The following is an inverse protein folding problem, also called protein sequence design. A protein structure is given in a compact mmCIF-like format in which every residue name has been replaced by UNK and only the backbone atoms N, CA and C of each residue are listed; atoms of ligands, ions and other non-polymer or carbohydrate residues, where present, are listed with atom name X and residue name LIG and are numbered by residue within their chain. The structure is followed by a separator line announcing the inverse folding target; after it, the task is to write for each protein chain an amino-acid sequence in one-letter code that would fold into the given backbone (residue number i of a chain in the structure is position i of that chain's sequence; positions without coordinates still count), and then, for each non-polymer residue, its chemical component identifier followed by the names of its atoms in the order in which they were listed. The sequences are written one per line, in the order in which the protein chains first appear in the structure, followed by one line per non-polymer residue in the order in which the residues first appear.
data_IF_439611305384
#
_entry.id   IF_439611305384
#
_cell.length_a   1.000
_cell.length_b   1.000
_cell.length_c   1.000
_cell.angle_alpha   90.00
_cell.angle_beta   90.00
_cell.angle_gamma   90.00
#
_symmetry.space_group_name_H-M   'P 1'
#
loop_
_entity.id
_entity.type
_entity.pdbx_description
1 polymer ?
#
# COMPACT_ATOMS: atom_id res chain seq x y z
N UNK A 1 -28.50 -33.21 -16.31
CA UNK A 1 -28.29 -32.00 -16.38
C UNK A 1 -27.83 -31.36 -15.20
N UNK A 2 -26.71 -30.53 -14.74
CA UNK A 2 -26.89 -29.47 -13.65
C UNK A 2 -27.66 -28.82 -13.83
N UNK A 3 -28.25 -28.46 -12.82
CA UNK A 3 -29.54 -27.79 -12.52
C UNK A 3 -28.94 -25.86 -12.55
N UNK A 4 -29.89 -25.46 -13.47
CA UNK A 4 -29.53 -23.59 -13.86
C UNK A 4 -30.64 -22.91 -12.98
N UNK A 5 -30.34 -21.85 -12.76
CA UNK A 5 -30.86 -20.63 -12.49
C UNK A 5 -30.30 -19.61 -13.62
N UNK A 6 -31.53 -19.10 -14.47
CA UNK A 6 -31.08 -18.30 -15.33
C UNK A 6 -32.04 -17.09 -14.82
N UNK A 7 -30.94 -15.92 -15.01
CA UNK A 7 -31.92 -14.41 -14.52
C UNK A 7 -32.15 -13.23 -16.18
N UNK A 8 -32.95 -13.41 -16.65
CA UNK A 8 -33.02 -12.74 -17.38
C UNK A 8 -32.64 -10.96 -17.43
N UNK A 9 -32.03 -10.79 -17.97
CA UNK A 9 -31.79 -8.73 -18.14
C UNK A 9 -32.98 -7.91 -19.08
N UNK A 10 -33.61 -9.02 -19.54
CA UNK A 10 -35.03 -7.94 -20.43
C UNK A 10 -34.16 -7.66 -22.01
N UNK A 11 -33.30 -8.05 -21.81
CA UNK A 11 -32.91 -7.52 -23.20
C UNK A 11 -31.84 -9.00 -24.39
N UNK A 12 -31.90 -10.17 -23.45
CA UNK A 12 -31.55 -11.53 -24.15
C UNK A 12 -30.08 -12.09 -23.46
N UNK A 13 -29.84 -11.23 -22.79
CA UNK A 13 -28.55 -11.67 -21.71
C UNK A 13 -28.88 -12.48 -20.58
N UNK A 14 -28.78 -13.84 -19.95
CA UNK A 14 -28.80 -14.15 -19.03
C UNK A 14 -27.39 -14.02 -17.78
N UNK A 15 -28.00 -14.28 -16.33
CA UNK A 15 -27.22 -14.51 -15.53
C UNK A 15 -26.68 -15.61 -14.94
N UNK A 16 -26.20 -16.98 -15.30
CA UNK A 16 -25.97 -18.08 -15.07
C UNK A 16 -25.81 -18.31 -13.88
N UNK A 17 -26.66 -19.23 -12.66
CA UNK A 17 -25.86 -19.45 -11.81
C UNK A 17 -25.61 -21.23 -11.78
N UNK A 18 -24.37 -21.26 -12.05
CA UNK A 18 -24.25 -23.06 -12.03
C UNK A 18 -23.12 -23.27 -10.51
N UNK A 19 -22.89 -24.28 -10.91
CA UNK A 19 -22.38 -25.14 -9.51
C UNK A 19 -21.25 -25.74 -10.22
N UNK A 20 -19.74 -25.63 -10.04
CA UNK A 20 -18.41 -25.80 -10.75
C UNK A 20 -18.07 -27.14 -10.05
N UNK A 21 -19.02 -28.52 -10.02
CA UNK A 21 -19.03 -29.62 -9.42
C UNK A 21 -19.95 -30.50 -9.00
N UNK A 22 -19.49 -31.76 -8.51
CA UNK A 22 -20.25 -32.02 -7.62
C UNK A 22 -19.87 -31.40 -6.17
N UNK A 23 -21.46 -31.42 -5.37
CA UNK A 23 -21.08 -30.87 -4.31
C UNK A 23 -21.30 -32.00 -3.02
N UNK A 24 -20.89 -32.33 -2.35
CA UNK A 24 -20.65 -33.50 -1.35
C UNK A 24 -22.12 -33.64 -0.62
N UNK A 25 -22.45 -31.90 -0.34
CA UNK A 25 -23.92 -31.46 0.60
C UNK A 25 -24.61 -30.29 0.14
N UNK A 26 -25.63 -30.38 0.42
CA UNK A 26 -26.34 -29.10 0.09
C UNK A 26 -25.69 -27.76 0.23
N UNK A 27 -25.64 -26.82 -0.52
CA UNK A 27 -24.49 -25.04 0.26
C UNK A 27 -26.28 -23.83 -0.32
N UNK A 28 -26.28 -23.49 0.73
CA UNK A 28 -27.12 -22.14 0.94
C UNK A 28 -26.29 -20.85 0.25
N UNK A 29 -26.68 -20.48 -0.88
CA UNK A 29 -26.69 -18.97 -0.62
C UNK A 29 -27.56 -18.13 -0.34
N UNK A 30 -27.62 -17.45 0.55
CA UNK A 30 -28.60 -16.25 1.39
C UNK A 30 -28.54 -15.08 0.52
N UNK A 31 -29.38 -14.44 -0.20
CA UNK A 31 -29.25 -13.24 -0.72
C UNK A 31 -30.41 -12.42 0.16
N UNK A 32 -29.27 -11.44 0.65
CA UNK A 32 -30.27 -10.92 1.27
C UNK A 32 -31.43 -9.66 1.03
N UNK A 33 -32.18 -9.42 1.81
CA UNK A 33 -33.78 -9.10 1.74
C UNK A 33 -32.97 -7.35 1.52
N UNK A 34 -32.71 -7.20 0.55
CA UNK A 34 -31.96 -5.60 0.39
C UNK A 34 -31.50 -5.08 -0.97
N UNK A 35 -31.45 -3.90 -1.69
CA UNK A 35 -30.70 -3.71 -2.67
C UNK A 35 -29.25 -4.03 -2.54
N UNK A 36 -28.85 -5.21 -2.77
CA UNK A 36 -27.12 -5.33 -2.51
C UNK A 36 -26.53 -5.63 -3.65
N UNK A 37 -24.84 -5.73 -3.95
CA UNK A 37 -24.21 -6.35 -5.16
C UNK A 37 -23.63 -7.18 -4.65
N UNK A 38 -23.61 -8.51 -5.24
CA UNK A 38 -23.15 -9.47 -4.78
C UNK A 38 -21.61 -8.89 -5.71
N UNK A 39 -20.26 -8.84 -4.66
CA UNK A 39 -19.24 -8.74 -5.04
C UNK A 39 -18.67 -10.01 -5.71
N UNK A 40 -18.27 -9.57 -7.51
CA UNK A 40 -17.82 -10.19 -8.02
C UNK A 40 -16.00 -10.65 -7.75
N UNK A 41 -15.75 -10.56 -6.73
CA UNK A 41 -13.90 -10.22 -6.29
C UNK A 41 -14.30 -10.19 -4.88
N UNK A 42 -14.42 -11.47 -4.23
CA UNK A 42 -13.72 -12.11 -2.94
C UNK A 42 -12.02 -11.51 -2.42
N UNK A 43 -11.99 -10.63 -1.46
CA UNK A 43 -10.54 -10.30 -0.82
C UNK A 43 -9.79 -9.04 -1.48
N UNK A 44 -8.93 -9.06 -1.21
CA UNK A 44 -7.72 -7.90 -1.19
C UNK A 44 -7.44 -8.17 -3.10
N UNK A 45 -7.55 -6.93 -3.66
CA UNK A 45 -7.17 -7.16 -5.28
C UNK A 45 -6.03 -6.27 -5.96
N UNK A 46 -5.53 -6.06 -4.78
CA UNK A 46 -4.01 -5.35 -5.00
C UNK A 46 -3.38 -5.43 -3.55
N UNK A 47 -2.50 -5.91 -3.74
CA UNK A 47 -1.57 -5.87 -2.49
C UNK A 47 -0.02 -6.16 -3.05
N UNK A 48 0.88 -4.82 -2.64
CA UNK A 48 2.44 -4.94 -3.30
C UNK A 48 3.41 -4.23 -2.27
N UNK A 49 4.38 -4.70 -1.68
CA UNK A 49 5.63 -4.26 -1.31
C UNK A 49 6.88 -3.83 -2.05
N UNK A 50 7.61 -3.12 -1.62
CA UNK A 50 8.40 -2.52 -1.93
C UNK A 50 9.71 -2.01 -0.49
N UNK A 51 10.96 -2.14 -1.16
CA UNK A 51 11.81 -2.40 0.06
C UNK A 51 12.74 -0.81 -0.32
N UNK A 52 13.66 -0.55 0.37
CA UNK A 52 14.78 0.30 0.13
C UNK A 52 16.10 -0.28 -0.11
N UNK A 53 16.77 -0.25 -1.15
CA UNK A 53 17.75 -1.03 -1.57
C UNK A 53 18.96 -1.15 -0.94
N UNK A 54 19.68 0.80 -0.70
CA UNK A 54 20.46 1.24 -0.30
C UNK A 54 20.15 2.47 0.90
N UNK A 55 20.94 2.63 1.81
CA UNK A 55 20.96 3.83 2.49
C UNK A 55 21.02 5.03 2.04
N UNK A 56 20.12 5.95 2.52
CA UNK A 56 19.35 7.20 2.57
C UNK A 56 19.50 8.63 3.61
N UNK A 57 20.16 9.58 3.23
CA UNK A 57 20.67 10.66 4.08
C UNK A 57 19.17 11.50 4.17
N UNK A 58 19.06 12.42 5.15
CA UNK A 58 18.14 13.17 5.96
C UNK A 58 18.05 13.89 4.80
N UNK A 59 16.78 14.56 4.97
CA UNK A 59 16.12 16.47 4.30
C UNK A 59 15.59 15.92 2.69
N UNK A 60 15.41 14.63 2.70
CA UNK A 60 15.25 14.21 0.89
C UNK A 60 13.79 13.07 0.95
N UNK A 61 13.29 13.04 0.04
CA UNK A 61 12.37 12.29 -0.52
C UNK A 61 13.14 11.08 -0.76
N UNK A 62 12.23 9.80 -0.18
CA UNK A 62 13.62 8.24 -0.39
C UNK A 62 13.05 8.05 -1.99
N UNK A 63 14.36 7.10 -2.18
CA UNK A 63 14.40 7.50 -3.56
C UNK A 63 14.85 5.50 -4.25
N UNK A 64 15.51 4.98 -3.51
CA UNK A 64 16.01 3.81 -3.78
C UNK A 64 14.68 2.75 -3.47
N UNK A 65 13.70 2.81 -4.25
CA UNK A 65 12.85 1.58 -3.83
C UNK A 65 13.42 0.67 -4.84
N UNK A 66 13.02 -0.82 -4.50
CA UNK A 66 12.63 -1.94 -5.34
C UNK A 66 11.54 -2.71 -4.72
N UNK A 67 10.60 -3.05 -5.64
CA UNK A 67 9.48 -3.81 -5.64
C UNK A 67 10.23 -5.20 -4.77
N UNK A 68 9.50 -5.88 -3.61
CA UNK A 68 9.71 -6.60 -3.24
C UNK A 68 9.59 -8.23 -4.00
N UNK A 69 11.03 -8.86 -4.23
CA UNK A 69 10.99 -9.89 -5.16
C UNK A 69 11.99 -11.05 -4.49
N UNK A 70 11.71 -11.42 -3.19
CA UNK A 70 12.63 -12.16 -2.92
C UNK A 70 11.90 -13.83 -2.15
N UNK A 71 12.54 -15.00 -2.66
CA UNK A 71 11.80 -16.05 -2.45
C UNK A 71 10.64 -16.00 -1.25
N UNK A 72 9.38 -16.85 -1.87
CA UNK A 72 8.20 -16.95 -0.92
C UNK A 72 7.73 -15.34 -0.87
N UNK A 73 7.95 -14.70 -1.51
CA UNK A 73 6.74 -13.19 -1.10
C UNK A 73 6.28 -12.95 -2.45
N UNK A 74 5.26 -12.30 -2.59
CA UNK A 74 4.60 -12.21 -4.09
C UNK A 74 3.62 -11.13 -3.66
N UNK A 75 3.30 -10.63 -4.70
CA UNK A 75 2.03 -9.60 -4.67
C UNK A 75 0.49 -9.81 -5.41
N UNK A 76 -0.50 -9.37 -5.37
CA UNK A 76 -1.87 -9.47 -5.97
C UNK A 76 -2.18 -8.28 -6.22
N UNK A 77 -2.86 -8.52 -7.64
CA UNK A 77 -2.95 -7.93 -8.98
C UNK A 77 -2.19 -7.11 -9.52
N UNK A 78 -2.32 -6.11 -9.95
CA UNK A 78 -1.43 -5.10 -10.27
C UNK A 78 -0.53 -4.31 -9.11
N UNK A 79 0.52 -4.27 -9.56
CA UNK A 79 2.03 -3.36 -8.42
C UNK A 79 2.08 -2.18 -9.11
N UNK A 80 2.05 -1.55 -8.08
CA UNK A 80 2.29 0.23 -7.64
C UNK A 80 3.84 0.49 -8.56
N UNK A 81 3.54 1.84 -9.31
CA UNK A 81 4.52 2.22 -10.28
C UNK A 81 5.60 2.90 -9.37
N UNK A 82 6.65 3.36 -9.34
CA UNK A 82 7.64 4.38 -8.65
C UNK A 82 8.27 5.28 -9.60
N UNK A 83 9.19 6.30 -9.50
CA UNK A 83 9.61 7.06 -10.29
C UNK A 83 10.32 8.23 -9.15
N UNK A 84 11.29 8.44 -9.04
CA UNK A 84 12.10 9.25 -8.54
C UNK A 84 11.77 9.55 -6.54
N UNK A 85 11.15 8.45 -5.98
CA UNK A 85 10.50 8.09 -4.62
C UNK A 85 8.72 8.52 -4.77
N UNK A 86 8.25 8.38 -5.73
CA UNK A 86 6.91 9.01 -5.91
C UNK A 86 6.57 7.51 -6.28
N UNK A 87 5.08 7.28 -5.70
CA UNK A 87 4.59 5.95 -6.12
C UNK A 87 3.12 6.14 -6.46
N UNK A 88 3.13 6.10 -7.71
CA UNK A 88 1.31 5.87 -8.47
C UNK A 88 0.69 4.91 -8.32
N UNK A 89 -0.62 4.63 -7.96
CA UNK A 89 -1.36 3.52 -7.60
C UNK A 89 -1.91 3.60 -8.70
N UNK A 90 -2.42 1.60 -9.16
CA UNK A 90 -2.60 1.01 -10.63
C UNK A 90 -4.29 0.98 -10.95
N UNK A 91 -4.76 1.24 -9.29
CA UNK A 91 -6.37 1.62 -10.16
C UNK A 91 -6.65 2.36 -8.79
N UNK A 92 -8.09 2.94 -8.87
CA UNK A 92 -8.74 3.98 -7.93
C UNK A 92 -9.05 3.15 -6.75
N UNK A 93 -9.45 3.59 -5.96
CA UNK A 93 -9.93 2.72 -4.05
C UNK A 93 -9.49 3.78 -3.32
N UNK A 94 -9.77 2.71 -2.01
CA UNK A 94 -9.43 3.36 -0.98
C UNK A 94 -8.09 2.04 -0.25
N UNK A 95 -7.12 2.94 -0.51
CA UNK A 95 -5.63 2.16 0.01
C UNK A 95 -5.68 2.40 1.62
N UNK A 96 -4.91 1.22 1.94
CA UNK A 96 -3.99 0.93 3.63
C UNK A 96 -2.63 1.18 2.67
N UNK A 97 -2.03 2.08 3.38
CA UNK A 97 -0.37 2.57 3.02
C UNK A 97 0.39 2.56 4.34
N UNK A 98 1.37 1.13 4.56
CA UNK A 98 2.06 1.61 5.40
C UNK A 98 3.50 1.41 4.95
N UNK A 99 3.89 2.26 5.82
CA UNK A 99 5.66 2.70 6.15
C UNK A 99 6.28 2.30 7.19
N UNK A 100 7.07 0.94 7.14
CA UNK A 100 8.01 0.54 7.88
C UNK A 100 9.37 1.21 7.86
N UNK A 101 10.35 2.03 8.69
CA UNK A 101 11.43 2.69 8.19
C UNK A 101 12.31 1.95 9.69
N UNK A 102 13.29 1.66 9.45
CA UNK A 102 14.44 1.59 10.17
C UNK A 102 15.58 2.77 9.92
N UNK A 103 16.02 3.60 10.99
CA UNK A 103 16.78 4.42 11.29
C UNK A 103 18.00 4.72 11.65
N UNK A 104 18.75 5.22 11.75
CA UNK A 104 20.31 5.47 12.22
C UNK A 104 19.98 7.18 12.97
N UNK A 105 20.45 7.69 13.72
CA UNK A 105 20.53 9.08 13.98
C UNK A 105 21.59 9.27 15.02
N UNK A 106 21.42 10.37 15.15
CA UNK A 106 22.41 10.92 16.52
C UNK A 106 21.97 12.23 16.56
N UNK A 107 20.81 12.94 16.16
CA UNK A 107 20.15 14.18 16.43
C UNK A 107 19.40 14.47 16.88
N UNK A 108 19.19 15.60 17.83
CA UNK A 108 17.93 15.92 18.45
C UNK A 108 16.75 15.37 18.50
N UNK A 109 16.25 15.47 16.83
CA UNK A 109 14.93 15.44 16.03
C UNK A 109 14.94 14.51 14.90
N UNK A 110 14.58 13.64 14.69
CA UNK A 110 14.24 12.91 13.42
C UNK A 110 13.08 12.51 12.90
N UNK A 111 12.93 12.54 12.16
CA UNK A 111 11.06 12.35 11.63
C UNK A 111 11.16 11.40 10.43
N UNK A 112 10.35 10.31 10.30
CA UNK A 112 9.77 10.03 8.82
C UNK A 112 8.27 10.72 8.51
N UNK A 113 8.14 10.70 7.64
CA UNK A 113 6.67 11.10 7.21
C UNK A 113 6.08 10.70 6.00
N UNK A 114 4.78 10.66 5.73
CA UNK A 114 4.09 10.04 4.52
C UNK A 114 3.35 10.98 4.26
N UNK A 115 3.79 11.62 2.52
CA UNK A 115 3.11 12.73 1.58
C UNK A 115 2.11 12.28 0.92
N UNK A 116 1.26 12.85 1.17
CA UNK A 116 -0.19 12.86 -0.27
C UNK A 116 -0.35 14.14 -1.24
N UNK A 117 -0.17 13.52 -2.41
CA UNK A 117 -1.03 14.67 -3.21
C UNK A 117 -2.07 14.09 -3.96
N UNK A 118 -3.20 15.23 -4.20
CA UNK A 118 -4.26 14.88 -5.03
C UNK A 118 -4.03 16.12 -6.19
N UNK A 119 -3.11 16.63 -6.43
CA UNK A 119 -3.02 17.59 -8.16
C UNK A 119 -1.51 17.17 -8.70
N UNK A 120 -1.21 15.81 -8.36
CA UNK A 120 0.09 15.48 -9.00
C UNK A 120 1.40 16.86 -8.79
N UNK A 121 1.36 17.76 -7.69
CA UNK A 121 2.28 18.64 -7.71
C UNK A 121 2.52 19.06 -6.19
N UNK A 122 1.90 19.47 -5.44
CA UNK A 122 1.65 19.76 -3.97
C UNK A 122 1.51 18.30 -3.38
N UNK A 123 2.74 18.55 -2.13
CA UNK A 123 2.43 17.06 -1.45
C UNK A 123 1.97 17.78 0.17
N UNK A 124 1.14 17.22 0.93
CA UNK A 124 1.20 17.45 2.44
C UNK A 124 1.16 16.14 3.11
N UNK A 125 2.13 16.67 4.11
CA UNK A 125 2.16 15.03 5.30
C UNK A 125 0.63 15.33 5.71
N UNK A 126 0.75 13.90 5.83
CA UNK A 126 -0.54 13.25 6.20
C UNK A 126 -0.19 12.59 7.53
N UNK A 127 0.98 11.69 7.66
CA UNK A 127 1.27 11.04 9.20
C UNK A 127 3.03 11.52 9.70
N UNK A 128 3.42 11.47 10.19
CA UNK A 128 4.77 11.67 10.89
C UNK A 128 4.84 10.72 11.85
N UNK A 129 6.12 10.26 11.79
CA UNK A 129 6.60 9.45 13.36
C UNK A 129 8.00 10.37 13.69
N UNK A 130 8.01 10.77 14.84
CA UNK A 130 9.14 11.24 15.00
C UNK A 130 9.58 10.48 16.33
N UNK A 131 11.24 11.21 17.10
CA UNK A 131 11.73 10.62 18.15
C UNK A 131 13.15 11.56 18.22
N UNK A 132 12.98 11.65 19.23
CA UNK A 132 14.27 12.63 19.98
C UNK A 132 15.11 11.98 20.39
N UNK A 133 16.67 11.94 20.34
CA UNK A 133 17.89 11.56 21.07
C UNK A 133 18.52 12.54 21.78
N UNK A 134 19.47 11.81 22.75
CA UNK A 134 20.31 13.29 22.94
C UNK A 134 21.49 13.09 22.46
N UNK A 135 21.73 14.06 22.32
CA UNK A 135 22.95 14.58 21.34
C UNK A 135 23.95 13.90 20.92
N UNK A 136 24.76 13.27 20.23
CA UNK A 136 25.78 13.11 20.11
C UNK A 136 25.52 11.37 20.37
N UNK A 137 24.54 10.82 20.60
CA UNK A 137 24.46 9.32 20.96
C UNK A 137 23.65 8.39 19.59
N UNK A 138 24.76 7.80 19.03
CA UNK A 138 23.89 7.15 18.03
C UNK A 138 23.34 6.19 18.52
N UNK A 139 21.88 6.46 17.64
CA UNK A 139 20.71 5.39 18.15
C UNK A 139 20.10 4.99 16.96
N UNK A 140 19.25 3.40 17.00
CA UNK A 140 18.50 3.17 15.91
C UNK A 140 17.22 2.92 16.79
N UNK A 141 16.13 3.35 15.35
CA UNK A 141 14.90 3.45 15.36
C UNK A 141 14.05 2.40 14.64
N UNK A 142 13.06 2.11 15.30
CA UNK A 142 12.41 1.24 14.16
C UNK A 142 10.42 1.71 14.52
N UNK A 143 10.65 2.70 13.05
CA UNK A 143 8.74 2.93 13.29
C UNK A 143 8.01 1.82 12.06
N UNK A 144 6.95 2.56 12.41
CA UNK A 144 5.48 1.49 11.35
C UNK A 144 4.74 2.42 11.95
N UNK A 145 4.17 3.29 10.26
CA UNK A 145 3.07 4.48 10.21
C UNK A 145 2.14 3.88 9.25
N UNK A 146 0.83 3.91 9.71
CA UNK A 146 -0.11 3.50 8.58
C UNK A 146 -1.19 4.31 8.12
N UNK A 147 -1.78 4.91 6.92
CA UNK A 147 -2.44 5.84 6.67
C UNK A 147 -3.52 4.94 5.71
N UNK A 148 -4.60 5.65 5.30
CA UNK A 148 -5.87 5.61 4.72
C UNK A 148 -5.61 6.44 3.39
N UNK A 149 -5.75 6.03 2.07
CA UNK A 149 -5.68 6.76 0.83
C UNK A 149 -6.49 6.61 0.47
N UNK A 150 -7.40 7.95 -0.21
CA UNK A 150 -8.52 8.13 -0.78
C UNK A 150 -8.13 8.03 -2.56
N UNK A 151 -7.89 6.76 -3.42
CA UNK A 151 -7.40 6.95 -4.66
C UNK A 151 -8.71 7.54 -5.72
N UNK A 152 -9.21 8.57 -5.68
CA UNK A 152 -10.05 9.39 -7.01
C UNK A 152 -9.57 9.00 -8.39
N UNK A 153 -8.47 9.53 -8.65
CA UNK A 153 -7.74 9.23 -9.49
C UNK A 153 -6.26 9.33 -9.90
N UNK A 154 -5.80 7.95 -10.39
CA UNK A 154 -4.75 7.30 -10.54
C UNK A 154 -3.38 8.82 -10.94
N UNK A 155 -3.83 9.85 -11.86
CA UNK A 155 -3.26 10.58 -12.45
C UNK A 155 -2.63 11.37 -11.76
N UNK A 156 -3.33 11.74 -10.67
CA UNK A 156 -3.83 12.90 -10.01
C UNK A 156 -3.01 12.94 -8.00
N UNK A 157 -3.65 11.65 -7.69
CA UNK A 157 -3.38 10.90 -6.59
C UNK A 157 -1.86 10.09 -6.37
N UNK A 158 -0.93 10.62 -5.27
CA UNK A 158 -0.30 10.27 -5.37
C UNK A 158 0.39 10.07 -4.13
N UNK A 159 1.82 9.01 -3.80
CA UNK A 159 2.12 8.78 -2.47
C UNK A 159 3.77 8.91 -2.57
N UNK A 160 4.54 9.76 -1.15
CA UNK A 160 5.64 9.33 -1.47
C UNK A 160 6.53 9.33 0.28
N UNK A 161 7.43 9.07 0.64
CA UNK A 161 8.09 9.41 2.04
C UNK A 161 9.26 10.42 1.90
N UNK A 162 9.40 10.81 3.09
CA UNK A 162 10.60 11.76 3.37
C UNK A 162 11.00 10.91 4.90
N UNK A 163 12.61 11.49 5.24
CA UNK A 163 12.98 11.49 6.17
C UNK A 163 13.56 13.13 6.42
N UNK A 164 13.33 13.82 7.76
CA UNK A 164 13.79 14.69 7.80
C UNK A 164 14.86 14.50 9.64
N UNK A 165 15.75 15.65 9.26
CA UNK A 165 16.77 15.54 10.40
C UNK A 165 16.66 16.84 10.85
N UNK A 166 17.10 17.11 11.99
CA UNK A 166 17.12 18.66 12.27
C UNK A 166 17.96 19.42 12.14
N UNK A 167 19.43 19.19 12.21
CA UNK A 167 20.40 20.00 12.31
C UNK A 167 21.76 19.08 11.37
N UNK A 168 21.78 18.50 10.21
CA UNK A 168 22.75 19.05 9.03
C UNK A 168 23.83 17.43 9.32
N UNK A 169 23.41 16.34 10.72
CA UNK A 169 24.26 15.46 10.66
C UNK A 169 23.65 14.43 10.41
N UNK A 170 23.80 13.28 9.48
CA UNK A 170 24.03 12.51 8.79
C UNK A 170 22.67 11.40 9.50
N UNK A 171 21.47 11.45 9.90
CA UNK A 171 20.45 10.72 9.78
C UNK A 171 20.14 9.85 8.76
N UNK A 172 20.71 8.34 8.90
CA UNK A 172 20.13 7.88 7.49
C UNK A 172 19.15 6.35 7.95
N UNK A 173 17.91 6.94 6.56
CA UNK A 173 17.60 5.70 6.57
C UNK A 173 18.05 4.53 5.70
N UNK A 174 17.78 3.10 6.69
CA UNK A 174 18.47 1.68 6.20
C UNK A 174 17.86 1.58 4.92
N UNK A 175 18.56 0.82 3.85
CA UNK A 175 18.24 0.03 2.99
C UNK A 175 19.50 -1.10 2.93
N UNK A 176 19.11 -1.99 2.19
CA UNK A 176 19.83 -3.73 1.97
C UNK A 176 19.12 -4.08 0.97
N UNK A 177 19.84 -4.21 -0.01
CA UNK A 177 19.41 -4.68 -1.21
C UNK A 177 19.53 -6.58 -1.38
N UNK A 178 19.42 -6.73 0.05
CA UNK A 178 19.64 -8.62 0.13
C UNK A 178 18.45 -9.09 1.07
N UNK A 179 17.64 -7.93 1.81
CA UNK A 179 16.75 -8.34 2.83
C UNK A 179 16.24 -6.70 3.18
N UNK A 180 14.62 -6.51 4.00
CA UNK A 180 14.06 -5.75 3.96
C UNK A 180 14.01 -5.51 5.52
N UNK A 181 14.59 -3.92 5.60
CA UNK A 181 15.17 -2.96 6.73
C UNK A 181 13.99 -2.12 6.28
N UNK A 182 13.81 -1.26 5.56
CA UNK A 182 12.99 -0.29 5.32
C UNK A 182 11.90 -0.55 4.16
N UNK A 183 10.70 -0.38 4.26
CA UNK A 183 9.74 -1.25 3.34
C UNK A 183 8.02 -0.37 3.81
N UNK A 184 7.65 -0.16 2.60
CA UNK A 184 6.40 0.29 2.14
C UNK A 184 5.10 -0.66 1.66
N UNK A 185 4.36 -0.76 2.17
CA UNK A 185 3.21 -2.13 1.72
C UNK A 185 1.90 -1.48 1.17
N UNK A 186 1.95 -1.47 0.16
CA UNK A 186 0.40 -1.05 0.10
C UNK A 186 -0.97 -2.36 -0.49
N UNK A 187 -1.71 -1.89 0.47
CA UNK A 187 -3.34 -2.95 -0.10
C UNK A 187 -4.67 -1.69 -0.30
N UNK A 188 -5.05 -2.61 -1.64
CA UNK A 188 -6.71 -2.05 -1.54
C UNK A 188 -7.61 -2.97 -1.11
N UNK A 189 -8.34 -1.80 0.11
CA UNK A 189 -9.34 -2.17 0.94
C UNK A 189 -10.58 -2.28 0.46
N UNK A 190 -10.45 -1.40 -0.57
CA UNK A 190 -12.12 -1.00 -1.04
C UNK A 190 -11.94 0.02 -2.22
N UNK A 191 -13.46 0.31 -2.52
CA UNK A 191 -13.35 0.85 -4.06
C UNK A 191 -14.30 2.65 -3.78
N UNK A 192 -13.87 3.56 -4.18
CA UNK A 192 -14.11 4.59 -4.17
C UNK A 192 -15.49 4.86 -3.89
#
# INVERSE_FOLDING_TARGET
MPGQIKIDDGAGNYTILTNAGLLGSDKTITIPNETATLATTNGITVADQWYLTADQASNAVITSWSQVGFTGTGTIGSSMSHSSGVFTFPSTGIYMVTLKTYVETSNATTRTVIEVTTNNSTYSVIDEQGWQTSNSVLTYQICTSSIFVDVTDTANVKVRFRLFGSDGVADLIHGNASYIETSATFMKIGDT
#
